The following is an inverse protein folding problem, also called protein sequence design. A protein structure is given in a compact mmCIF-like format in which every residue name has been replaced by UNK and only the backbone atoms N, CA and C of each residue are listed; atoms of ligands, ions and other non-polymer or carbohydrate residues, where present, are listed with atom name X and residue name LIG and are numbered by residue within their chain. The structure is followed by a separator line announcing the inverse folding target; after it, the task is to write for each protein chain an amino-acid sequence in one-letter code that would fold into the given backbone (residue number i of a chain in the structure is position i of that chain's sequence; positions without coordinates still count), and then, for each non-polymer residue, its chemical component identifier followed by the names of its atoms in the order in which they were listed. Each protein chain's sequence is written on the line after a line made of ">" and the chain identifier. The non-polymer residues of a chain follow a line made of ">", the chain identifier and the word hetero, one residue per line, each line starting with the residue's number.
data_IF_423275335332
#
_entry.id   IF_423275335332
#
_cell.length_a   1.000
_cell.length_b   1.000
_cell.length_c   1.000
_cell.angle_alpha   90.00
_cell.angle_beta   90.00
_cell.angle_gamma   90.00
#
_symmetry.space_group_name_H-M   'P 1'
#
loop_
_entity.id
_entity.type
_entity.pdbx_description
1 polymer ?
#
# COMPACT_ATOMS: atom_id res chain seq x y z
N UNK A 1 5.05 -2.71 -28.71
CA UNK A 1 4.66 -2.09 -27.49
C UNK A 1 4.82 -2.39 -26.07
N UNK A 2 5.29 -1.95 -24.66
CA UNK A 2 5.85 -3.06 -23.61
C UNK A 2 4.60 -3.04 -22.84
N UNK A 3 4.16 -4.39 -22.27
CA UNK A 3 2.75 -4.53 -21.61
C UNK A 3 2.57 -3.27 -20.13
N UNK A 4 3.44 -3.10 -19.80
CA UNK A 4 3.50 -1.73 -18.93
C UNK A 4 3.14 -0.50 -19.50
N UNK A 5 3.88 0.14 -21.23
CA UNK A 5 3.00 1.40 -21.14
C UNK A 5 1.86 1.33 -21.97
N UNK A 6 1.02 0.14 -22.83
CA UNK A 6 -0.35 -0.38 -22.59
C UNK A 6 -1.08 -0.20 -21.75
N UNK A 7 -0.81 -0.93 -20.69
CA UNK A 7 -1.60 -0.96 -19.32
C UNK A 7 -1.57 0.67 -18.61
N UNK A 8 -0.25 1.54 -18.34
CA UNK A 8 -0.61 2.76 -18.19
C UNK A 8 -1.66 3.45 -18.90
N UNK A 9 -1.37 3.82 -20.59
CA UNK A 9 -2.24 4.33 -21.21
C UNK A 9 -4.13 3.70 -20.79
N UNK A 10 -3.98 2.50 -21.04
CA UNK A 10 -5.45 2.09 -20.25
C UNK A 10 -5.95 2.17 -19.22
N UNK A 11 -5.48 2.02 -18.34
CA UNK A 11 -5.58 2.73 -16.61
C UNK A 11 -5.81 4.26 -16.53
N UNK A 12 -5.03 4.72 -17.26
CA UNK A 12 -5.07 6.33 -17.08
C UNK A 12 -6.57 6.41 -18.20
N UNK A 13 -6.68 6.03 -19.42
CA UNK A 13 -8.04 6.41 -20.26
C UNK A 13 -9.16 5.91 -19.36
N UNK A 14 -9.02 4.95 -18.48
CA UNK A 14 -9.79 4.26 -17.46
C UNK A 14 -10.55 5.13 -16.24
N UNK A 15 -9.72 6.50 -15.58
CA UNK A 15 -10.22 6.93 -14.95
C UNK A 15 -11.40 8.28 -14.96
N UNK A 16 -11.90 8.23 -14.20
CA UNK A 16 -13.57 9.30 -14.18
C UNK A 16 -13.36 10.41 -13.76
N UNK A 17 -12.19 10.59 -12.62
CA UNK A 17 -12.06 11.74 -11.44
C UNK A 17 -10.98 12.64 -12.70
N UNK A 18 -10.91 13.53 -12.20
CA UNK A 18 -9.88 14.81 -12.68
C UNK A 18 -8.24 13.89 -12.46
N UNK A 19 -7.37 14.45 -13.48
CA UNK A 19 -6.32 14.20 -13.34
C UNK A 19 -5.76 15.16 -13.50
N UNK A 20 -4.73 15.46 -11.99
CA UNK A 20 -3.82 16.37 -12.47
C UNK A 20 -2.10 15.78 -12.49
N UNK A 21 -1.75 15.89 -13.51
CA UNK A 21 -0.31 15.42 -13.55
C UNK A 21 0.89 16.40 -13.78
N UNK A 22 1.91 16.47 -12.87
CA UNK A 22 2.96 17.23 -12.70
C UNK A 22 4.27 15.90 -13.35
N UNK A 23 4.86 16.58 -14.28
CA UNK A 23 6.40 15.92 -14.34
C UNK A 23 7.32 16.22 -13.39
N UNK A 24 8.18 15.35 -13.21
CA UNK A 24 8.67 15.47 -11.98
C UNK A 24 10.46 14.91 -12.34
N UNK A 25 11.47 15.67 -11.62
CA UNK A 25 13.13 14.77 -11.44
C UNK A 25 13.04 13.50 -10.44
N UNK A 26 11.60 13.37 -9.54
CA UNK A 26 12.08 12.59 -8.66
C UNK A 26 12.37 11.01 -8.66
N UNK A 27 12.83 10.94 -8.31
CA UNK A 27 13.24 9.22 -8.50
C UNK A 27 11.94 8.50 -8.09
N UNK A 28 10.97 8.62 -7.78
CA UNK A 28 9.54 7.41 -7.10
C UNK A 28 8.59 8.71 -7.72
N UNK A 29 7.37 7.54 -8.41
CA UNK A 29 6.23 8.28 -8.31
C UNK A 29 5.45 8.27 -7.13
N UNK A 30 5.17 9.57 -6.82
CA UNK A 30 3.93 9.40 -6.19
C UNK A 30 2.54 10.15 -6.07
N UNK A 31 1.05 9.51 -5.96
CA UNK A 31 0.10 9.55 -6.08
C UNK A 31 -0.61 10.25 -5.30
N UNK A 32 -2.00 10.68 -5.37
CA UNK A 32 -3.19 10.58 -3.92
C UNK A 32 -4.22 11.20 -4.68
N UNK A 33 -5.19 10.86 -4.07
CA UNK A 33 -6.46 10.88 -4.85
C UNK A 33 -7.44 11.81 -3.73
N UNK A 34 -8.37 12.67 -4.11
CA UNK A 34 -9.16 12.89 -3.80
C UNK A 34 -10.82 12.89 -3.72
N UNK A 35 -11.46 12.19 -2.60
CA UNK A 35 -12.85 11.78 -2.83
C UNK A 35 -14.06 12.90 -2.85
N UNK A 36 -13.23 14.09 -2.31
CA UNK A 36 -14.38 15.00 -2.25
C UNK A 36 -14.18 16.04 -3.44
N UNK A 37 -13.24 16.41 -4.27
CA UNK A 37 -13.09 16.90 -5.34
C UNK A 37 -12.93 16.17 -6.25
N UNK A 38 -12.94 14.71 -6.53
CA UNK A 38 -12.66 13.64 -7.52
C UNK A 38 -11.66 14.11 -8.22
N UNK A 39 -10.55 14.58 -7.88
CA UNK A 39 -8.90 14.44 -8.35
C UNK A 39 -8.11 13.77 -7.90
N UNK A 40 -7.47 13.28 -8.82
CA UNK A 40 -6.19 12.35 -8.72
C UNK A 40 -4.91 13.52 -8.93
N UNK A 41 -3.79 13.49 -8.14
CA UNK A 41 -2.75 14.02 -8.40
C UNK A 41 -1.60 13.49 -8.42
N UNK A 42 -1.20 13.46 -9.76
CA UNK A 42 0.23 12.32 -9.64
C UNK A 42 1.47 13.31 -10.19
N UNK A 43 2.44 12.99 -9.17
CA UNK A 43 3.72 13.41 -9.01
C UNK A 43 4.67 11.95 -10.24
N UNK A 44 4.42 12.41 -11.81
CA UNK A 44 5.14 11.24 -12.17
C UNK A 44 6.64 11.16 -13.12
N UNK A 45 7.66 10.55 -12.77
CA UNK A 45 9.24 10.46 -12.84
C UNK A 45 9.30 10.17 -14.41
N UNK A 46 10.11 11.11 -15.21
CA UNK A 46 10.18 11.10 -16.06
C UNK A 46 10.82 9.83 -17.07
N UNK A 47 11.85 9.05 -16.16
CA UNK A 47 12.51 8.10 -16.19
C UNK A 47 11.80 6.97 -16.68
N UNK A 48 12.54 6.07 -17.79
CA UNK A 48 11.81 4.36 -18.13
C UNK A 48 11.82 3.75 -17.03
N UNK A 49 12.78 3.46 -15.97
CA UNK A 49 13.08 2.95 -15.11
C UNK A 49 12.25 2.93 -13.81
N UNK A 50 11.35 3.81 -13.53
CA UNK A 50 10.10 3.87 -13.00
C UNK A 50 8.62 3.71 -13.25
N UNK A 51 8.25 3.20 -14.56
CA UNK A 51 7.12 2.92 -15.29
C UNK A 51 6.47 2.20 -14.46
N UNK A 52 6.85 1.02 -13.58
CA UNK A 52 6.12 0.38 -12.77
C UNK A 52 5.93 0.64 -11.25
N UNK A 53 6.27 1.77 -11.17
CA UNK A 53 6.20 2.54 -9.74
C UNK A 53 4.66 3.68 -10.52
N UNK A 54 4.81 4.27 -11.68
CA UNK A 54 3.83 5.36 -12.12
C UNK A 54 2.10 3.88 -12.21
N UNK A 55 2.50 2.96 -12.92
CA UNK A 55 1.42 1.97 -13.21
C UNK A 55 1.15 1.59 -11.62
N UNK A 56 1.59 1.64 -10.43
CA UNK A 56 1.31 0.94 -9.27
C UNK A 56 0.37 2.23 -8.39
N UNK A 57 0.49 3.77 -8.67
CA UNK A 57 0.26 4.39 -8.31
C UNK A 57 -1.41 5.16 -9.09
N UNK A 58 -1.13 4.79 -10.20
CA UNK A 58 -2.50 4.81 -11.40
C UNK A 58 -3.49 3.57 -10.94
N UNK A 59 -2.96 2.47 -10.66
CA UNK A 59 -3.79 1.36 -10.29
C UNK A 59 -4.35 1.47 -9.02
N UNK A 60 -3.59 2.55 -8.01
CA UNK A 60 -4.55 2.61 -6.57
C UNK A 60 -5.13 4.35 -7.23
N UNK A 61 -5.25 5.22 -7.89
CA UNK A 61 -5.76 5.88 -8.17
C UNK A 61 -7.65 5.04 -8.78
N UNK A 62 -7.35 4.10 -9.39
CA UNK A 62 -8.16 3.59 -10.19
C UNK A 62 -9.26 2.80 -9.19
N UNK A 63 -8.42 2.21 -8.44
CA UNK A 63 -9.23 1.57 -6.70
C UNK A 63 -10.16 2.57 -5.58
N UNK A 64 -9.32 3.81 -5.90
CA UNK A 64 -9.70 4.61 -5.02
C UNK A 64 -10.70 5.37 -5.70
N UNK A 65 -11.39 5.35 -7.13
CA UNK A 65 -13.08 5.57 -7.41
C UNK A 65 -14.06 4.64 -7.26
N UNK A 66 -13.42 3.24 -6.86
CA UNK A 66 -14.06 2.21 -6.74
C UNK A 66 -14.49 1.69 -4.75
N UNK A 67 -13.75 1.70 -4.37
CA UNK A 67 -13.77 2.17 -2.83
C UNK A 67 -13.81 2.92 -1.98
N UNK A 68 -14.48 2.69 -1.13
CA UNK A 68 -14.91 3.84 -0.11
C UNK A 68 -13.62 4.84 0.45
N UNK A 69 -13.99 5.85 1.07
CA UNK A 69 -13.51 7.22 1.04
C UNK A 69 -11.94 6.70 2.11
N UNK A 70 -11.89 5.80 3.26
CA UNK A 70 -10.87 5.28 3.88
C UNK A 70 -9.88 4.81 2.97
N UNK A 71 -9.74 4.43 1.91
CA UNK A 71 -9.08 3.45 0.82
C UNK A 71 -8.08 4.51 0.74
N UNK A 72 -8.82 5.64 0.22
CA UNK A 72 -8.28 6.66 -0.72
C UNK A 72 -7.37 8.10 0.14
N UNK A 73 -8.12 8.07 1.16
CA UNK A 73 -7.32 8.91 1.94
C UNK A 73 -6.06 9.03 2.92
N UNK A 74 -4.98 9.30 2.33
CA UNK A 74 -3.68 9.60 3.50
C UNK A 74 -4.13 10.18 4.23
N UNK A 75 -5.25 11.39 4.44
CA UNK A 75 -5.63 12.68 5.11
C UNK A 75 -6.97 12.31 5.64
N UNK A 76 -6.99 11.87 6.80
CA UNK A 76 -8.34 11.89 7.88
C UNK A 76 -8.84 12.98 8.05
N UNK A 77 -9.26 13.46 7.39
CA UNK A 77 -10.04 14.55 7.57
C UNK A 77 -11.26 14.76 8.35
N UNK A 78 -10.97 15.79 9.07
CA UNK A 78 -11.74 15.58 10.36
C UNK A 78 -12.22 15.36 12.08
N UNK A 79 -10.41 14.59 11.69
CA UNK A 79 -9.99 14.19 13.14
C UNK A 79 -9.04 15.18 13.46
N UNK A 80 -8.75 16.17 14.80
CA UNK A 80 -7.92 16.29 15.69
C UNK A 80 -6.80 15.67 15.80
N UNK A 81 -5.80 15.61 14.92
CA UNK A 81 -4.94 14.56 14.79
C UNK A 81 -3.94 14.32 16.54
N UNK A 82 -4.75 13.97 17.42
CA UNK A 82 -4.07 14.28 18.96
C UNK A 82 -2.94 13.17 18.67
N UNK A 83 -1.85 13.25 18.12
CA UNK A 83 -0.54 12.88 18.26
C UNK A 83 -0.09 10.98 17.66
N UNK A 84 -0.87 10.58 17.98
CA UNK A 84 -0.81 8.90 17.92
C UNK A 84 -1.44 8.64 15.94
N UNK A 85 -2.37 9.14 15.92
CA UNK A 85 -2.92 8.87 14.60
C UNK A 85 -2.14 8.90 13.26
N UNK A 86 -0.88 10.12 13.44
CA UNK A 86 -0.44 9.87 12.35
C UNK A 86 1.13 8.58 11.72
N UNK A 87 0.84 7.86 12.98
CA UNK A 87 2.33 6.49 12.53
C UNK A 87 0.99 5.25 11.48
N UNK A 88 -0.13 5.44 12.29
CA UNK A 88 -1.13 4.56 12.05
C UNK A 88 -1.79 4.62 10.43
N UNK A 89 -1.81 5.86 10.24
CA UNK A 89 -1.75 6.47 8.53
C UNK A 89 -0.97 5.22 7.89
N UNK A 90 -0.22 5.10 8.18
CA UNK A 90 1.12 4.29 7.56
C UNK A 90 0.81 2.66 7.52
N UNK A 91 0.02 2.17 8.43
CA UNK A 91 -0.55 1.14 8.21
C UNK A 91 -1.69 0.60 7.37
N UNK A 92 -2.35 1.62 7.45
CA UNK A 92 -3.53 1.95 5.80
C UNK A 92 -2.73 2.26 4.84
N UNK A 93 -1.59 2.71 4.29
CA UNK A 93 -1.31 2.74 2.94
C UNK A 93 -0.07 1.94 2.98
N UNK A 94 0.23 0.55 3.80
CA UNK A 94 0.79 -0.63 4.21
C UNK A 94 -0.50 -1.40 3.23
N UNK A 95 -1.38 -1.27 4.16
CA UNK A 95 -2.20 -2.81 3.67
C UNK A 95 -2.82 -2.08 2.38
N UNK A 96 -3.33 -0.89 2.03
CA UNK A 96 -3.69 -0.62 0.97
C UNK A 96 -2.70 -1.01 -0.26
N UNK A 97 -1.23 -0.81 -0.11
CA UNK A 97 -0.26 -1.36 -1.15
C UNK A 97 -0.67 -2.69 -1.94
N UNK A 98 -1.32 -3.91 -0.65
CA UNK A 98 -1.52 -5.39 -0.60
C UNK A 98 -2.42 -5.36 -2.27
N UNK A 99 -3.09 -4.41 -1.91
CA UNK A 99 -4.37 -4.66 -3.12
C UNK A 99 -4.12 -3.89 -4.66
N UNK A 100 -3.22 -2.67 -4.27
CA UNK A 100 -2.76 -2.56 -5.42
C UNK A 100 -1.75 -3.22 -5.75
N UNK A 101 -0.75 -3.53 -5.52
CA UNK A 101 -0.05 -4.78 -6.16
C UNK A 101 -0.62 -6.09 -7.30
N UNK A 102 -1.60 -6.85 -6.32
CA UNK A 102 -2.90 -7.69 -7.49
C UNK A 102 -3.23 -6.91 -8.15
N UNK A 103 -3.53 -5.94 -8.72
CA UNK A 103 -4.35 -4.83 -9.53
C UNK A 103 -2.96 -4.92 -10.59
N UNK A 104 -2.14 -4.31 -10.34
CA UNK A 104 -0.58 -4.22 -11.22
C UNK A 104 -0.36 -5.64 -11.65
N UNK A 105 -0.04 -6.71 -11.19
CA UNK A 105 0.24 -8.01 -11.61
C UNK A 105 -0.67 -8.23 -12.27
N UNK A 106 -2.35 -8.24 -12.53
CA UNK A 106 -3.41 -8.46 -13.66
C UNK A 106 -3.23 -7.89 -14.59
N UNK A 107 -2.34 -6.82 -14.76
CA UNK A 107 -2.47 -6.39 -16.04
C UNK A 107 -0.93 -5.98 -16.61
N UNK A 108 0.26 -6.43 -15.76
CA UNK A 108 1.41 -6.88 -16.44
C UNK A 108 2.06 -7.96 -15.33
N UNK A 109 1.37 -9.28 -15.29
CA UNK A 109 2.00 -10.39 -14.42
C UNK A 109 3.54 -10.64 -14.71
N UNK A 110 4.26 -10.45 -15.97
CA UNK A 110 5.50 -10.66 -15.94
C UNK A 110 6.20 -9.19 -15.46
N UNK A 111 6.62 -8.74 -15.86
CA UNK A 111 6.86 -7.47 -15.58
C UNK A 111 7.22 -7.05 -13.66
N UNK A 112 5.48 -7.25 -13.38
CA UNK A 112 5.74 -7.62 -11.77
C UNK A 112 6.17 -8.53 -11.28
N UNK A 113 6.07 -9.67 -11.52
CA UNK A 113 6.63 -11.28 -10.82
C UNK A 113 8.26 -11.21 -11.11
N UNK A 114 8.81 -10.27 -12.23
CA UNK A 114 10.28 -10.36 -12.32
C UNK A 114 10.84 -8.44 -11.28
N UNK A 115 10.28 -7.91 -10.80
CA UNK A 115 10.28 -6.59 -10.24
C UNK A 115 10.23 -7.30 -8.65
N UNK A 116 8.99 -8.10 -8.73
CA UNK A 116 8.95 -8.76 -7.21
C UNK A 116 10.28 -9.90 -6.68
N UNK A 117 10.96 -10.65 -7.88
CA UNK A 117 11.92 -11.31 -7.71
C UNK A 117 12.83 -10.90 -7.43
N UNK A 118 13.61 -9.08 -8.28
CA UNK A 118 14.87 -8.29 -7.67
C UNK A 118 14.75 -7.95 -6.26
N UNK A 119 13.21 -7.25 -5.95
CA UNK A 119 13.43 -6.79 -4.62
C UNK A 119 13.20 -7.94 -3.56
N UNK A 120 12.99 -9.31 -3.67
CA UNK A 120 12.76 -10.04 -2.36
C UNK A 120 14.10 -10.42 -2.37
N UNK A 121 15.13 -10.46 -3.02
CA UNK A 121 16.68 -11.33 -2.29
C UNK A 121 16.94 -9.82 -1.15
N UNK A 122 17.06 -8.38 -1.50
CA UNK A 122 17.11 -7.52 -0.13
C UNK A 122 16.45 -7.66 0.75
N UNK A 123 15.17 -7.97 0.50
CA UNK A 123 14.31 -8.08 1.51
C UNK A 123 14.50 -9.51 3.03
N UNK A 124 14.85 -10.95 2.19
CA UNK A 124 15.14 -12.33 2.72
C UNK A 124 16.10 -11.92 3.61
N UNK A 125 17.51 -11.05 3.24
CA UNK A 125 18.70 -10.74 4.07
C UNK A 125 18.30 -9.75 5.11
N UNK A 126 17.31 -8.57 5.09
CA UNK A 126 16.93 -7.89 6.29
C UNK A 126 16.06 -8.85 6.88
N UNK A 127 15.29 -10.18 6.27
CA UNK A 127 14.12 -10.75 7.25
C UNK A 127 15.12 -11.57 8.18
N UNK A 128 16.52 -12.10 8.06
CA UNK A 128 17.06 -13.25 8.28
C UNK A 128 17.73 -12.09 10.03
N UNK A 129 17.49 -11.03 9.97
CA UNK A 129 18.09 -10.23 11.08
C UNK A 129 16.87 -9.68 11.86
N UNK A 130 16.55 -10.68 13.05
CA UNK A 130 15.86 -9.47 13.97
C UNK A 130 16.08 -8.25 14.74
N UNK A 131 15.01 -7.49 14.29
CA UNK A 131 15.48 -5.90 14.90
C UNK A 131 13.74 -5.40 15.24
N UNK A 132 13.89 -4.22 16.12
CA UNK A 132 12.99 -4.03 16.92
C UNK A 132 12.25 -2.88 15.92
N UNK A 133 10.98 -3.30 15.72
CA UNK A 133 9.91 -2.19 15.22
C UNK A 133 9.42 -1.05 15.93
N UNK A 134 10.11 -0.13 16.32
CA UNK A 134 9.51 1.23 17.57
C UNK A 134 8.65 2.23 16.15
N UNK A 135 7.24 2.08 16.55
CA UNK A 135 6.37 3.00 16.17
C UNK A 135 6.38 4.07 17.21
N UNK A 136 7.49 4.75 16.90
CA UNK A 136 7.33 6.46 17.08
C UNK A 136 5.88 7.01 17.24
N UNK A 137 5.36 8.07 17.50
CA UNK A 137 3.78 8.40 17.50
C UNK A 137 3.87 8.73 16.33
N UNK A 138 4.40 10.13 15.57
CA UNK A 138 4.61 11.12 14.71
C UNK A 138 4.88 10.47 13.62
N UNK A 139 5.74 9.31 13.52
CA UNK A 139 5.89 9.02 12.25
C UNK A 139 6.54 7.42 12.06
N UNK A 140 6.64 6.79 11.18
CA UNK A 140 7.29 5.92 11.12
C UNK A 140 9.00 6.17 10.45
N UNK A 141 10.10 5.27 10.82
CA UNK A 141 11.21 5.54 10.67
C UNK A 141 11.14 4.83 8.90
N UNK A 142 12.90 5.42 8.69
CA UNK A 142 12.57 4.36 6.99
C UNK A 142 13.30 2.91 7.29
N UNK A 143 13.90 2.69 8.17
CA UNK A 143 13.61 1.30 8.07
C UNK A 143 12.56 0.51 8.87
N UNK A 144 11.54 1.51 8.98
CA UNK A 144 10.29 0.49 9.44
C UNK A 144 8.68 0.56 8.63
N UNK A 145 9.77 1.81 7.34
CA UNK A 145 8.42 1.37 6.26
C UNK A 145 8.96 0.56 5.40
N UNK A 146 10.05 0.39 5.27
CA UNK A 146 11.70 -0.66 4.56
C UNK A 146 11.14 -2.29 5.16
N UNK A 147 10.45 -2.22 6.32
CA UNK A 147 9.89 -3.69 7.22
C UNK A 147 8.76 -3.90 6.37
N UNK A 148 7.76 -2.81 6.30
CA UNK A 148 6.02 -2.93 5.95
C UNK A 148 6.46 -3.52 4.39
N UNK A 149 7.34 -2.77 3.92
CA UNK A 149 7.25 -3.34 2.43
C UNK A 149 7.89 -4.34 1.93
N UNK A 150 9.03 -5.33 3.32
CA UNK A 150 9.78 -6.67 2.55
C UNK A 150 8.95 -7.73 3.81
N UNK A 151 7.86 -7.02 4.47
CA UNK A 151 6.54 -8.02 4.85
C UNK A 151 5.67 -8.64 3.77
N UNK A 152 5.16 -7.22 3.51
CA UNK A 152 4.45 -6.92 1.90
C UNK A 152 5.21 -8.05 0.82
N UNK A 153 5.85 -7.57 0.41
CA UNK A 153 6.73 -8.56 -0.89
C UNK A 153 7.14 -10.08 0.22
N UNK A 154 7.87 -10.60 1.02
CA UNK A 154 7.37 -11.88 1.23
C UNK A 154 6.53 -12.37 1.04
N UNK A 155 5.16 -11.73 1.49
CA UNK A 155 3.64 -12.25 1.66
C UNK A 155 3.63 -12.31 0.08
N UNK A 156 4.12 -11.04 -0.43
CA UNK A 156 3.29 -11.71 -2.10
C UNK A 156 4.19 -12.60 -2.55
N UNK A 157 5.68 -12.67 -2.86
CA UNK A 157 6.51 -14.04 -2.87
C UNK A 157 5.97 -15.47 -2.61
N UNK A 158 5.41 -15.32 -1.31
CA UNK A 158 4.79 -16.90 -1.16
C UNK A 158 3.51 -16.80 -2.01
N UNK A 159 2.78 -15.61 -1.95
CA UNK A 159 1.64 -16.03 -2.49
C UNK A 159 1.04 -16.06 -4.14
N UNK A 160 2.42 -15.28 -4.89
CA UNK A 160 1.90 -15.69 -6.28
C UNK A 160 3.26 -16.21 -6.91
N UNK A 161 4.55 -16.15 -6.33
CA UNK A 161 5.37 -17.09 -7.04
C UNK A 161 5.91 -17.72 -6.41
N UNK A 162 5.15 -18.92 -5.39
CA UNK A 162 5.01 -20.10 -4.44
C UNK A 162 6.04 -20.11 -3.58
N UNK A 163 6.79 -19.04 -3.37
CA UNK A 163 8.26 -18.85 -2.87
C UNK A 163 8.24 -18.78 -1.37
N UNK A 164 8.05 -19.51 -0.49
CA UNK A 164 8.06 -19.78 1.13
C UNK A 164 9.61 -19.36 1.28
N UNK A 165 9.99 -18.88 2.39
CA UNK A 165 11.22 -18.42 3.34
C UNK A 165 11.04 -18.69 4.70
N UNK A 166 11.59 -18.74 5.21
CA UNK A 166 11.82 -18.95 6.76
C UNK A 166 12.73 -18.00 7.47
N UNK A 167 11.66 -17.33 7.88
CA UNK A 167 11.77 -15.69 8.51
C UNK A 167 12.45 -16.05 10.31
N UNK A 168 13.54 -15.34 10.30
CA UNK A 168 14.06 -15.28 11.62
C UNK A 168 13.36 -14.09 12.48
N UNK A 169 12.91 -13.00 11.99
CA UNK A 169 12.73 -11.92 12.89
C UNK A 169 10.93 -12.16 12.75
N UNK A 170 10.60 -12.16 13.83
CA UNK A 170 9.60 -13.14 14.46
C UNK A 170 8.13 -11.44 13.94
N UNK A 171 8.51 -9.85 13.76
CA UNK A 171 8.04 -9.13 13.33
C UNK A 171 7.67 -9.21 12.39
N UNK A 172 8.56 -9.59 11.39
CA UNK A 172 8.68 -9.16 9.98
C UNK A 172 7.67 -10.28 9.35
N UNK A 173 7.97 -11.68 10.20
CA UNK A 173 7.12 -12.54 9.67
C UNK A 173 5.37 -12.51 10.41
N UNK A 174 5.13 -11.93 11.19
CA UNK A 174 3.75 -11.46 11.77
C UNK A 174 2.85 -10.74 10.99
N UNK A 175 4.12 -9.41 10.17
CA UNK A 175 3.85 -8.88 9.39
C UNK A 175 3.38 -9.29 8.10
N UNK A 176 4.45 -9.93 7.35
CA UNK A 176 3.87 -10.91 6.68
C UNK A 176 2.44 -11.71 6.52
N UNK A 177 2.43 -12.91 7.50
CA UNK A 177 1.33 -13.11 7.85
C UNK A 177 0.00 -12.40 7.78
N UNK A 178 -0.11 -11.44 8.42
CA UNK A 178 -1.25 -10.49 8.56
C UNK A 178 -1.56 -10.03 6.48
N UNK A 179 -0.77 -9.89 5.93
CA UNK A 179 -1.16 -9.63 3.85
C UNK A 179 -1.68 -10.95 3.65
N UNK A 180 -0.77 -11.72 4.15
CA UNK A 180 -1.60 -13.05 3.62
C UNK A 180 -2.74 -13.78 4.06
N UNK A 181 -3.15 -12.47 5.07
CA UNK A 181 -4.63 -13.21 5.45
C UNK A 181 -5.43 -13.03 5.06
N UNK A 182 -5.35 -11.94 4.09
CA UNK A 182 -6.92 -11.52 2.81
C UNK A 182 -6.45 -11.69 1.72
N UNK A 183 -6.87 -12.23 0.63
CA UNK A 183 -6.53 -12.57 -0.84
C UNK A 183 -6.79 -11.01 -1.21
N UNK A 184 -5.76 -10.67 -2.25
CA UNK A 184 -5.88 -8.81 -2.89
C UNK A 184 -6.29 -9.20 -3.89
N UNK A 185 -6.93 -10.13 -4.16
CA UNK A 185 -7.48 -9.99 -5.88
C UNK A 185 -8.71 -9.29 -6.17
N UNK A 186 -9.70 -9.39 -4.95
CA UNK A 186 -11.01 -8.73 -4.65
C UNK A 186 -10.93 -7.88 -3.56
N UNK A 187 -10.76 -6.18 -4.15
CA UNK A 187 -10.26 -5.39 -2.70
C UNK A 187 -12.22 -5.44 -2.02
N UNK A 188 -11.85 -5.15 -1.05
CA UNK A 188 -13.61 -5.03 -0.08
C UNK A 188 -12.75 -4.03 1.18
N UNK A 189 -13.72 -3.19 1.44
CA UNK A 189 -13.33 -2.51 2.86
C UNK A 189 -13.38 -3.15 4.32
N UNK A 190 -14.23 -4.21 4.26
CA UNK A 190 -13.87 -5.26 5.23
C UNK A 190 -12.68 -5.80 4.97
N UNK A 191 -11.81 -6.19 3.72
CA UNK A 191 -10.81 -7.26 3.32
C UNK A 191 -9.34 -6.26 3.88
N UNK A 192 -9.70 -4.58 3.30
CA UNK A 192 -8.53 -4.09 3.46
C UNK A 192 -8.66 -3.30 5.22
N UNK A 193 -9.76 -3.30 5.46
CA UNK A 193 -10.07 -3.07 6.74
C UNK A 193 -8.93 -4.46 8.33
N UNK A 194 -9.10 -5.60 7.52
CA UNK A 194 -8.76 -6.91 7.80
C UNK A 194 -6.80 -7.16 7.85
N UNK A 195 -6.85 -6.38 6.50
CA UNK A 195 -5.05 -6.40 6.42
C UNK A 195 -4.82 -5.29 7.96
N UNK A 196 -5.12 -3.80 7.61
CA UNK A 196 -5.04 -3.03 8.33
C UNK A 196 -4.80 -3.31 9.73
N UNK A 197 -6.07 -4.33 10.54
CA UNK A 197 -6.20 -4.56 11.73
C UNK A 197 -4.98 -5.96 12.13
N UNK A 198 -4.51 -6.41 10.89
CA UNK A 198 -3.56 -7.57 11.22
C UNK A 198 -2.04 -6.79 11.34
N UNK A 199 -1.83 -6.10 10.65
CA UNK A 199 -0.57 -5.31 10.86
C UNK A 199 -0.95 -4.54 11.69
N UNK A 200 -1.56 -3.86 13.05
CA UNK A 200 -1.72 -3.36 14.36
C UNK A 200 -1.58 -4.81 14.84
N UNK A 201 -2.07 -5.61 14.47
CA UNK A 201 -2.19 -7.08 15.90
C UNK A 201 -0.49 -7.19 16.05
N UNK A 202 0.11 -7.45 14.74
CA UNK A 202 1.56 -7.96 14.45
C UNK A 202 2.51 -6.84 15.29
N UNK A 203 1.93 -5.66 15.75
CA UNK A 203 2.80 -4.55 16.14
C UNK A 203 3.03 -4.07 17.52
N UNK A 204 1.22 -5.40 18.30
CA UNK A 204 1.43 -4.81 19.30
C UNK A 204 0.28 -3.73 19.66
N UNK A 205 -0.63 -3.31 18.42
CA UNK A 205 -1.51 -2.00 17.93
C UNK A 205 -3.10 -2.30 18.41
N UNK A 206 -3.94 -1.25 19.11
CA UNK A 206 -5.35 -1.44 19.02
C UNK A 206 -5.67 -1.38 17.55
N UNK A 207 -6.60 -2.56 17.24
CA UNK A 207 -7.60 -2.19 15.73
C UNK A 207 -7.94 -1.05 15.57
N UNK A 208 -7.91 -0.46 14.09
CA UNK A 208 -8.82 0.62 13.40
C UNK A 208 -10.40 -0.31 13.70
N UNK A 209 -11.20 0.58 14.68
CA UNK A 209 -12.60 0.46 14.38
C UNK A 209 -13.63 1.86 13.58
N UNK A 210 -13.63 1.59 12.54
CA UNK A 210 -14.18 2.37 11.83
C UNK A 210 -15.62 2.66 12.39
N UNK A 211 -15.96 3.79 12.26
CA UNK A 211 -17.45 4.23 12.41
C UNK A 211 -18.22 4.90 11.50
N UNK A 212 -19.18 4.17 10.95
CA UNK A 212 -19.99 5.28 9.70
C UNK A 212 -20.88 6.06 10.37
N UNK A 213 -20.14 7.43 9.86
CA UNK A 213 -20.08 8.78 10.35
C UNK A 213 -20.79 9.66 9.09
N UNK A 214 -21.87 9.55 9.14
CA UNK A 214 -22.12 10.69 8.01
C UNK A 214 -21.74 9.87 5.92
N UNK A 215 -21.95 8.89 6.15
CA UNK A 215 -20.93 8.01 4.55
C UNK A 215 -19.35 8.41 4.69
N UNK A 216 -18.94 8.44 5.81
CA UNK A 216 -17.40 8.33 6.30
C UNK A 216 -17.33 6.87 7.27
N UNK A 217 -15.96 6.45 6.92
CA UNK A 217 -15.29 5.25 7.77
C UNK A 217 -14.40 6.43 8.58
N UNK A 218 -14.94 6.73 10.09
CA UNK A 218 -14.07 7.54 10.22
C UNK A 218 -13.18 6.45 11.64
N UNK A 219 -11.91 6.02 11.97
CA UNK A 219 -11.46 5.56 12.75
C UNK A 219 -11.22 6.53 13.76
N UNK A 220 -11.78 5.93 14.87
CA UNK A 220 -11.91 6.45 16.34
C UNK A 220 -11.07 5.92 16.89
N UNK A 221 -10.50 6.50 18.18
CA UNK A 221 -9.06 6.20 19.03
C UNK A 221 -10.66 6.49 20.10
N UNK A 222 -10.89 5.23 21.05
CA UNK A 222 -11.80 5.78 22.37
C UNK A 222 -10.57 5.58 23.36
N UNK A 223 -10.47 7.09 23.65
CA UNK A 223 -9.71 8.17 24.99
C UNK A 223 -8.21 7.04 25.52
#
# INVERSE_FOLDING_TARGET
>A
MSCLEDAIVSVRDSLTWSVEEMPSDAEIADGWSNPDTRTHVFVSPRRPAHRLDVLTELAHAALCEKMPRLFSTTKVWGVSLHGHAVARKHLLRAARNWFVDAVVRDLCPQDFDDALAVALVPALERASVPCPFLLDRYTLSQDERQRLADARRLAAAKHWLGRESTLRDPVTAALAAAYAATPPETPTMPGFLAVANGLCAALGRRPFTPEPRKGYWMVSDPG
#
